data_IF_927913545034
#
_entry.id   IF_927913545034
#
_cell.length_a   1.000
_cell.length_b   1.000
_cell.length_c   1.000
_cell.angle_alpha   90.00
_cell.angle_beta   90.00
_cell.angle_gamma   90.00
#
_symmetry.space_group_name_H-M   'P 1'
#
loop_
_entity.id
_entity.type
_entity.pdbx_description
1 polymer ?
#
# COMPACT_ATOMS: atom_id res chain seq x y z
N UNK A 1 3.26 -12.53 9.82
CA UNK A 1 2.88 -11.36 10.71
C UNK A 1 1.59 -11.45 11.54
N UNK A 2 1.80 -11.68 12.89
CA UNK A 2 0.28 -11.62 13.94
C UNK A 2 -0.86 -10.52 13.16
N UNK A 3 -2.04 -11.15 13.64
CA UNK A 3 -3.00 -9.97 13.39
C UNK A 3 -3.01 -8.66 14.39
N UNK A 4 -2.56 -8.76 15.57
CA UNK A 4 -2.16 -7.68 16.42
C UNK A 4 -1.02 -6.71 15.65
N UNK A 5 0.02 -7.22 14.90
CA UNK A 5 0.89 -6.69 14.20
C UNK A 5 0.64 -5.63 13.04
N UNK A 6 -0.35 -6.39 12.38
CA UNK A 6 -1.26 -5.82 11.49
C UNK A 6 -2.12 -4.51 12.06
N UNK A 7 -2.61 -5.18 13.05
CA UNK A 7 -3.67 -3.76 13.53
C UNK A 7 -2.85 -2.32 13.60
N UNK A 8 -1.98 -3.08 14.93
CA UNK A 8 -0.59 -1.80 14.80
C UNK A 8 -0.18 -0.74 13.74
N UNK A 9 0.67 -1.69 12.67
CA UNK A 9 0.81 -1.18 11.86
C UNK A 9 -0.19 -0.30 10.97
N UNK A 10 -0.89 -0.89 11.16
CA UNK A 10 -2.64 0.03 10.44
C UNK A 10 -2.53 1.45 10.84
N UNK A 11 -2.53 1.54 11.82
CA UNK A 11 -2.67 3.14 12.48
C UNK A 11 -1.63 3.91 13.00
N UNK A 12 -0.32 3.04 12.53
CA UNK A 12 0.36 3.98 12.93
C UNK A 12 1.70 4.03 11.53
N UNK A 13 1.27 3.50 10.42
CA UNK A 13 2.12 3.75 8.93
C UNK A 13 1.40 4.56 8.10
N UNK A 14 2.16 5.70 8.21
CA UNK A 14 1.43 7.13 7.45
C UNK A 14 1.37 6.20 5.45
N UNK A 15 1.83 5.21 5.19
CA UNK A 15 2.00 4.50 4.25
C UNK A 15 0.83 3.60 4.28
N UNK A 16 0.33 3.34 5.08
CA UNK A 16 -1.32 2.32 5.19
C UNK A 16 -2.33 2.99 5.25
N UNK A 17 -1.96 4.22 5.67
CA UNK A 17 -3.29 5.59 5.60
C UNK A 17 -3.49 5.69 4.05
N UNK A 18 -2.48 5.72 3.32
CA UNK A 18 -2.27 6.14 2.05
C UNK A 18 -3.45 5.04 1.08
N UNK A 19 -2.91 3.54 1.75
CA UNK A 19 -3.53 2.53 0.74
C UNK A 19 -4.86 2.50 1.34
N UNK A 20 -5.57 2.31 2.47
CA UNK A 20 -6.86 2.79 3.09
C UNK A 20 -7.12 3.57 2.75
N UNK A 21 -7.38 5.25 2.68
CA UNK A 21 -7.70 6.35 1.78
C UNK A 21 -8.13 5.81 -0.14
N UNK A 22 -7.14 5.20 -0.53
CA UNK A 22 -7.18 4.90 -1.62
C UNK A 22 -8.27 3.85 -2.01
N UNK A 23 -8.16 2.80 -1.73
CA UNK A 23 -9.25 1.77 -1.60
C UNK A 23 -10.36 2.29 -1.19
N UNK A 24 -10.93 3.36 -0.18
CA UNK A 24 -12.07 4.02 0.03
C UNK A 24 -12.16 4.68 -1.24
N UNK A 25 -11.74 5.50 -1.67
CA UNK A 25 -12.07 6.69 -2.35
C UNK A 25 -12.31 5.35 -3.71
N UNK A 26 -12.03 4.22 -4.07
CA UNK A 26 -12.26 3.28 -5.25
C UNK A 26 -13.73 3.01 -4.90
N UNK A 27 -14.12 2.80 -3.60
CA UNK A 27 -15.37 2.06 -3.46
C UNK A 27 -16.68 2.80 -3.30
N UNK A 28 -16.26 4.31 -2.94
CA UNK A 28 -17.41 5.53 -2.45
C UNK A 28 -17.36 6.81 -3.65
N UNK A 29 -16.24 6.83 -4.35
CA UNK A 29 -16.08 7.64 -5.20
C UNK A 29 -16.27 7.43 -6.86
N UNK A 30 -15.87 5.54 -7.00
CA UNK A 30 -15.30 5.57 -8.34
C UNK A 30 -16.61 4.48 -8.81
N UNK A 31 -17.33 4.10 -7.52
CA UNK A 31 -18.15 2.93 -7.63
C UNK A 31 -17.85 1.56 -7.64
N UNK A 32 -16.64 1.22 -7.40
CA UNK A 32 -16.03 -0.11 -7.60
C UNK A 32 -16.69 -1.13 -6.49
N UNK A 33 -16.79 -2.30 -6.73
CA UNK A 33 -16.89 -2.98 -5.50
C UNK A 33 -15.57 -3.72 -4.91
N UNK A 34 -15.67 -4.11 -3.52
CA UNK A 34 -14.46 -4.42 -2.91
C UNK A 34 -13.28 -4.94 -3.12
N UNK A 35 -13.94 -6.30 -4.20
CA UNK A 35 -13.10 -7.20 -4.32
C UNK A 35 -12.54 -6.54 -5.84
N UNK A 36 -13.29 -5.50 -6.96
CA UNK A 36 -12.56 -4.98 -8.16
C UNK A 36 -11.15 -3.80 -7.31
N UNK A 37 -11.79 -2.93 -6.28
CA UNK A 37 -10.80 -2.01 -5.48
C UNK A 37 -9.57 -2.82 -5.35
N UNK A 38 -9.58 -4.70 -4.27
CA UNK A 38 -8.52 -5.11 -4.13
C UNK A 38 -7.47 -5.65 -5.17
N UNK A 39 -8.19 -5.98 -6.18
CA UNK A 39 -7.68 -6.16 -7.64
C UNK A 39 -6.85 -5.33 -7.98
N UNK A 40 -7.33 -4.12 -8.19
CA UNK A 40 -6.32 -2.78 -8.78
C UNK A 40 -5.60 -2.73 -7.44
N UNK A 41 -5.63 -2.90 -6.13
CA UNK A 41 -4.11 -2.17 -5.17
C UNK A 41 -3.36 -3.15 -5.69
N UNK A 42 -3.61 -5.21 -5.60
CA UNK A 42 -3.05 -6.03 -6.12
C UNK A 42 -1.94 -5.40 -7.48
N UNK A 43 -2.45 -5.23 -8.36
CA UNK A 43 -2.12 -5.31 -9.98
C UNK A 43 -0.87 -3.72 -9.54
N UNK A 44 -1.28 -2.66 -9.13
CA UNK A 44 -0.89 -1.38 -8.69
C UNK A 44 0.63 -1.51 -7.93
N UNK A 45 0.04 -2.31 -6.98
CA UNK A 45 1.29 -3.29 -6.03
C UNK A 45 2.13 -4.06 -6.67
N UNK A 46 2.19 -5.18 -7.23
CA UNK A 46 3.10 -5.39 -8.30
C UNK A 46 3.66 -4.78 -9.38
N UNK A 47 3.50 -3.81 -10.28
CA UNK A 47 3.60 -2.95 -10.99
C UNK A 47 4.82 -2.29 -10.37
N UNK A 48 4.82 -1.65 -9.11
CA UNK A 48 5.43 -0.50 -8.57
C UNK A 48 6.39 -1.35 -7.77
N UNK A 49 6.41 -2.80 -7.61
CA UNK A 49 7.94 -3.79 -7.68
C UNK A 49 9.26 -3.21 -7.61
N UNK A 50 9.43 -3.10 -8.72
CA UNK A 50 10.93 -2.70 -9.01
C UNK A 50 11.43 -1.74 -8.94
N UNK A 51 10.29 -0.82 -8.98
CA UNK A 51 10.88 0.94 -8.69
C UNK A 51 10.75 1.03 -7.36
N UNK A 52 9.87 0.22 -6.33
CA UNK A 52 9.79 0.12 -5.12
C UNK A 52 11.46 -0.37 -4.16
N UNK A 53 11.61 -1.57 -4.73
CA UNK A 53 13.19 -1.90 -4.38
C UNK A 53 14.01 -0.83 -5.02
N UNK A 54 14.13 -0.40 -6.24
CA UNK A 54 15.24 0.61 -6.70
C UNK A 54 15.56 1.44 -5.62
N UNK A 55 14.35 2.25 -5.20
CA UNK A 55 13.90 3.38 -3.99
C UNK A 55 14.66 2.90 -2.68
N UNK A 56 14.36 1.45 -2.58
CA UNK A 56 14.83 0.77 -1.05
C UNK A 56 16.36 0.75 -1.10
N UNK A 57 17.13 0.47 -1.98
CA UNK A 57 18.11 0.88 -2.42
C UNK A 57 19.32 1.78 -2.33
N UNK A 58 18.41 3.07 -3.53
CA UNK A 58 19.01 4.03 -3.26
C UNK A 58 19.06 4.82 -1.81
N UNK A 59 17.74 4.30 -0.61
CA UNK A 59 17.91 5.34 0.83
C UNK A 59 18.95 4.35 1.26
N UNK A 60 19.25 2.92 1.50
CA UNK A 60 20.12 2.11 1.93
C UNK A 60 21.80 3.30 1.44
N UNK A 61 22.06 3.25 0.53
CA UNK A 61 23.47 3.91 0.05
C UNK A 61 23.57 5.36 0.31
N UNK A 62 22.30 5.83 0.74
CA UNK A 62 22.69 7.52 1.14
C UNK A 62 22.75 7.35 2.95
N UNK A 63 22.72 6.10 3.42
CA UNK A 63 22.75 6.17 4.85
C UNK A 63 24.05 5.74 4.78
N UNK A 64 25.03 5.35 4.44
CA UNK A 64 26.62 5.03 4.36
C UNK A 64 27.19 6.27 4.51
#
# INVERSE_FOLDING_TARGET
MDRNEFHKKLHSSKGMMFIVTGLTALVEEEGYTPHEALNIAKVAGQECYFALNEIHNEAKEKIK
#
